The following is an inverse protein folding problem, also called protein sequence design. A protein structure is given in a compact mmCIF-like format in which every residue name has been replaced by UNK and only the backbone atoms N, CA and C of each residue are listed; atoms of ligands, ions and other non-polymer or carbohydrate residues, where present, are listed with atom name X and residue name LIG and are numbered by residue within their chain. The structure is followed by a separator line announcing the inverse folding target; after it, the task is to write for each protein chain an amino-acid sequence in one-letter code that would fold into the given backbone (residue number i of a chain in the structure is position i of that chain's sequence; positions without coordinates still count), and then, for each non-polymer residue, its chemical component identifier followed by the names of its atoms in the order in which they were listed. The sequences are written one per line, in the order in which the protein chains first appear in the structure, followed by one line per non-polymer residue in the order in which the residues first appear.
data_IF_843840149648
#
_entry.id   IF_843840149648
#
_cell.length_a   1.000
_cell.length_b   1.000
_cell.length_c   1.000
_cell.angle_alpha   90.00
_cell.angle_beta   90.00
_cell.angle_gamma   90.00
#
_symmetry.space_group_name_H-M   'P 1'
#
loop_
_entity.id
_entity.type
_entity.pdbx_description
1 polymer ?
#
# COMPACT_ATOMS: atom_id res chain seq x y z
N UNK A 1 21.02 59.85 -34.09
CA UNK A 1 19.49 59.84 -33.02
C UNK A 1 20.00 58.47 -32.24
N UNK A 2 20.85 58.29 -30.80
CA UNK A 2 21.07 57.49 -29.78
C UNK A 2 19.34 57.14 -28.87
N UNK A 3 19.66 56.08 -28.63
CA UNK A 3 18.08 56.26 -27.46
C UNK A 3 19.25 55.18 -26.72
N UNK A 4 18.50 55.27 -25.34
CA UNK A 4 19.88 54.86 -24.16
C UNK A 4 19.25 53.45 -23.85
N UNK A 5 20.06 52.74 -23.34
CA UNK A 5 19.52 51.31 -22.78
C UNK A 5 18.89 51.93 -21.41
N UNK A 6 17.99 50.98 -20.97
CA UNK A 6 17.44 51.42 -19.13
C UNK A 6 17.94 49.72 -18.53
N UNK A 7 19.27 49.53 -17.72
CA UNK A 7 18.97 48.30 -17.26
C UNK A 7 18.36 48.63 -15.91
N UNK A 8 17.16 47.83 -16.23
CA UNK A 8 16.53 47.12 -14.91
C UNK A 8 17.22 46.28 -13.84
N UNK A 9 17.91 46.67 -12.78
CA UNK A 9 17.79 45.74 -11.83
C UNK A 9 17.12 44.99 -10.75
N UNK A 10 17.05 43.89 -11.24
CA UNK A 10 15.96 42.76 -10.63
C UNK A 10 17.23 42.07 -9.38
N UNK A 11 16.81 42.63 -7.87
CA UNK A 11 17.04 42.23 -7.05
C UNK A 11 16.06 40.52 -6.84
N UNK A 12 17.01 39.72 -6.34
CA UNK A 12 16.59 38.51 -5.67
C UNK A 12 16.02 38.30 -4.57
N UNK A 13 15.11 37.83 -4.00
CA UNK A 13 14.75 38.14 -2.54
C UNK A 13 15.33 37.12 -1.85
N UNK A 14 16.08 37.07 -0.57
CA UNK A 14 17.03 36.39 0.16
C UNK A 14 15.97 35.25 0.89
N UNK A 15 17.14 34.09 0.86
CA UNK A 15 16.06 32.46 1.13
C UNK A 15 16.44 32.96 2.40
N UNK A 16 15.31 32.80 3.50
CA UNK A 16 15.20 32.31 4.70
C UNK A 16 15.04 31.13 4.62
N UNK A 17 16.17 30.56 5.57
CA UNK A 17 16.85 29.34 5.85
C UNK A 17 15.94 29.00 7.33
N UNK A 18 14.98 28.22 7.16
CA UNK A 18 14.08 27.81 8.25
C UNK A 18 14.88 26.21 8.69
N UNK A 19 15.81 26.39 9.20
CA UNK A 19 16.08 24.97 10.55
C UNK A 19 15.09 24.40 10.76
N UNK A 20 15.25 22.86 10.78
CA UNK A 20 14.05 22.36 11.44
C UNK A 20 14.84 21.45 12.22
N UNK A 21 15.54 21.75 13.89
CA UNK A 21 15.86 20.91 14.85
C UNK A 21 15.17 19.82 15.25
N UNK A 22 15.04 18.80 14.69
CA UNK A 22 14.55 17.90 15.30
C UNK A 22 14.81 17.49 16.65
N UNK A 23 14.41 17.32 17.29
CA UNK A 23 15.26 16.88 18.73
C UNK A 23 14.81 15.58 18.87
N UNK A 24 15.94 14.29 18.58
CA UNK A 24 15.57 12.71 18.68
C UNK A 24 16.02 13.15 20.29
N UNK A 25 14.92 12.92 21.04
CA UNK A 25 15.21 12.33 23.04
C UNK A 25 15.51 10.68 22.21
N UNK A 26 16.86 10.19 22.72
CA UNK A 26 17.10 8.84 22.86
C UNK A 26 16.59 7.52 23.44
N UNK A 27 15.65 6.91 23.31
CA UNK A 27 15.22 6.11 24.55
C UNK A 27 16.47 5.22 24.41
N UNK A 28 16.97 4.77 25.67
CA UNK A 28 17.77 3.82 25.77
C UNK A 28 17.84 2.32 25.90
N UNK A 29 18.06 1.90 24.81
CA UNK A 29 17.26 0.27 24.65
C UNK A 29 18.69 -0.32 25.30
N UNK A 30 18.39 -1.21 26.19
CA UNK A 30 19.79 -2.02 26.92
C UNK A 30 20.00 -2.92 25.66
N UNK A 31 21.71 -3.55 25.98
CA UNK A 31 22.04 -4.88 25.32
C UNK A 31 21.69 -5.98 26.17
N UNK A 32 21.46 -6.67 25.40
CA UNK A 32 21.23 -7.88 26.31
C UNK A 32 22.41 -8.91 25.31
N UNK A 33 22.54 -9.37 25.60
CA UNK A 33 23.85 -10.11 24.73
C UNK A 33 22.61 -11.32 24.04
N UNK A 34 23.13 -11.19 22.70
CA UNK A 34 22.91 -12.59 21.78
C UNK A 34 24.08 -13.51 21.64
N UNK A 35 23.46 -14.37 22.36
CA UNK A 35 24.30 -16.21 21.97
C UNK A 35 22.49 -17.06 21.52
N UNK A 36 22.32 -17.40 20.97
CA UNK A 36 22.09 -18.57 20.09
C UNK A 36 21.20 -17.94 18.95
N UNK A 37 21.39 -19.06 17.68
CA UNK A 37 21.22 -19.33 16.62
C UNK A 37 19.99 -20.51 16.38
N UNK A 38 18.95 -19.63 16.51
CA UNK A 38 17.85 -20.07 16.59
C UNK A 38 16.93 -20.67 15.18
N UNK A 39 16.60 -21.67 14.77
CA UNK A 39 15.99 -22.31 13.28
C UNK A 39 14.66 -21.03 12.97
N UNK A 40 14.84 -20.89 12.07
CA UNK A 40 13.61 -20.48 11.08
C UNK A 40 11.96 -21.24 11.35
N UNK A 41 11.26 -20.55 11.89
CA UNK A 41 9.99 -21.34 12.36
C UNK A 41 8.72 -20.82 11.37
N UNK A 42 8.31 -21.53 10.65
CA UNK A 42 7.65 -21.54 9.70
C UNK A 42 6.12 -21.04 10.32
N UNK A 43 6.21 -19.35 10.03
CA UNK A 43 4.56 -19.21 10.68
C UNK A 43 3.12 -19.92 10.76
N UNK A 44 2.81 -19.71 12.06
CA UNK A 44 2.13 -20.86 12.64
C UNK A 44 0.15 -20.79 12.09
N UNK A 45 0.10 -21.22 11.40
CA UNK A 45 -1.07 -22.16 11.21
C UNK A 45 -2.37 -21.20 11.67
N UNK A 46 -2.10 -20.90 13.27
CA UNK A 46 -3.16 -19.99 14.03
C UNK A 46 -3.75 -18.80 13.85
N UNK A 47 -2.91 -18.14 13.34
CA UNK A 47 -3.16 -16.83 12.89
C UNK A 47 -4.81 -16.95 11.70
N UNK A 48 -4.37 -17.69 11.10
CA UNK A 48 -6.11 -17.94 9.81
C UNK A 48 -6.64 -18.64 10.65
N UNK A 49 -7.05 -19.11 11.69
CA UNK A 49 -7.77 -19.83 12.48
C UNK A 49 -8.58 -18.47 12.98
N UNK A 50 -8.12 -17.63 14.34
CA UNK A 50 -8.00 -16.10 14.47
C UNK A 50 -8.87 -15.06 13.32
N UNK A 51 -8.98 -14.98 12.58
CA UNK A 51 -9.47 -14.32 11.58
C UNK A 51 -10.66 -14.62 11.28
N UNK A 52 -10.80 -15.87 10.92
CA UNK A 52 -12.50 -16.50 10.84
C UNK A 52 -13.11 -16.31 12.10
N UNK A 53 -13.00 -16.06 13.24
CA UNK A 53 -13.42 -16.20 14.76
C UNK A 53 -13.78 -14.44 15.33
N UNK A 54 -13.33 -14.08 15.04
CA UNK A 54 -13.33 -12.47 15.14
C UNK A 54 -14.47 -11.63 14.39
N UNK A 55 -14.72 -12.23 13.09
CA UNK A 55 -15.41 -11.26 12.56
C UNK A 55 -17.03 -11.75 12.75
N UNK A 56 -16.67 -12.80 13.45
CA UNK A 56 -18.44 -13.25 14.00
C UNK A 56 -19.34 -12.18 15.22
N UNK A 57 -18.73 -11.11 15.54
CA UNK A 57 -19.95 -10.91 17.00
C UNK A 57 -20.37 -9.26 16.91
N UNK A 58 -20.56 -8.94 16.11
CA UNK A 58 -20.94 -7.38 16.38
C UNK A 58 -21.77 -7.09 14.80
N UNK A 59 -21.26 -7.47 13.55
CA UNK A 59 -21.59 -6.77 12.26
C UNK A 59 -23.08 -7.78 11.67
N UNK A 60 -23.23 -8.58 12.05
CA UNK A 60 -24.08 -9.53 11.55
C UNK A 60 -25.39 -9.81 11.20
N UNK A 61 -26.03 -8.36 12.63
CA UNK A 61 -27.44 -7.97 12.61
C UNK A 61 -27.95 -7.05 11.14
N UNK A 62 -27.03 -6.63 10.45
CA UNK A 62 -27.53 -5.59 9.51
C UNK A 62 -27.65 -5.85 7.98
N UNK A 63 -26.76 -7.38 7.97
CA UNK A 63 -26.80 -7.63 6.61
C UNK A 63 -27.97 -8.58 5.79
N UNK A 64 -28.91 -9.15 6.67
CA UNK A 64 -30.25 -10.05 6.36
C UNK A 64 -30.89 -9.47 5.27
N UNK A 65 -30.93 -8.12 4.61
CA UNK A 65 -31.53 -7.43 4.13
C UNK A 65 -31.52 -7.28 2.57
N UNK A 66 -29.79 -7.69 2.12
CA UNK A 66 -29.67 -7.90 0.77
C UNK A 66 -28.78 -8.82 0.35
N UNK A 67 -29.67 -9.76 0.55
CA UNK A 67 -29.35 -11.11 -0.16
C UNK A 67 -30.16 -11.01 -2.02
N UNK A 68 -29.86 -10.64 -2.72
CA UNK A 68 -29.80 -10.97 -4.27
C UNK A 68 -29.96 -12.15 -4.34
N UNK A 69 -32.07 -12.26 -4.89
CA UNK A 69 -32.52 -13.68 -5.55
C UNK A 69 -31.05 -14.47 -6.71
N UNK A 70 -31.57 -15.96 -6.51
CA UNK A 70 -30.22 -16.84 -7.03
C UNK A 70 -30.23 -16.19 -8.76
N UNK A 71 -31.41 -15.95 -9.50
CA UNK A 71 -31.35 -15.35 -10.76
C UNK A 71 -30.64 -14.32 -10.94
N UNK A 72 -30.05 -12.85 -9.67
CA UNK A 72 -29.60 -12.31 -9.84
C UNK A 72 -27.95 -12.61 -9.52
N UNK A 73 -27.51 -13.39 -9.00
CA UNK A 73 -25.95 -14.06 -8.91
C UNK A 73 -25.26 -14.28 -10.08
N UNK A 74 -26.65 -15.26 -10.77
CA UNK A 74 -25.88 -15.84 -12.13
C UNK A 74 -24.97 -14.52 -12.89
N UNK A 75 -26.33 -13.40 -13.04
CA UNK A 75 -26.25 -12.54 -14.24
C UNK A 75 -24.77 -11.33 -13.18
N UNK A 76 -24.57 -11.29 -12.49
CA UNK A 76 -23.68 -10.56 -11.47
C UNK A 76 -22.23 -11.21 -11.93
N UNK A 77 -22.11 -12.20 -11.52
CA UNK A 77 -20.77 -13.36 -11.57
C UNK A 77 -20.23 -13.16 -13.08
N UNK A 78 -21.46 -13.48 -14.07
CA UNK A 78 -21.19 -13.28 -15.40
C UNK A 78 -20.23 -11.82 -15.87
N UNK A 79 -21.03 -10.79 -15.33
CA UNK A 79 -20.47 -9.48 -15.18
C UNK A 79 -19.06 -9.53 -14.71
N UNK A 80 -19.01 -9.90 -13.63
CA UNK A 80 -17.72 -9.77 -12.88
C UNK A 80 -16.45 -10.51 -13.97
N UNK A 81 -17.31 -11.84 -14.84
CA UNK A 81 -15.61 -12.16 -15.73
C UNK A 81 -15.67 -11.16 -16.88
N UNK A 82 -16.54 -10.80 -17.11
CA UNK A 82 -16.85 -9.65 -18.38
C UNK A 82 -15.59 -8.60 -17.87
N UNK A 83 -15.73 -7.94 -17.05
CA UNK A 83 -15.09 -6.84 -16.76
C UNK A 83 -13.58 -6.97 -16.20
N UNK A 84 -13.42 -8.17 -15.59
CA UNK A 84 -12.47 -8.99 -14.49
C UNK A 84 -11.49 -9.32 -15.05
N UNK A 85 -10.91 -9.12 -16.52
CA UNK A 85 -10.25 -9.75 -17.19
C UNK A 85 -8.72 -9.69 -17.01
N UNK A 86 -7.65 -10.31 -17.82
CA UNK A 86 -6.28 -10.54 -17.28
C UNK A 86 -6.04 -9.60 -18.09
N UNK A 87 -6.14 -9.25 -19.10
CA UNK A 87 -6.14 -7.56 -20.12
C UNK A 87 -6.50 -6.10 -19.45
N UNK A 88 -7.85 -5.97 -18.43
CA UNK A 88 -7.69 -5.35 -17.83
C UNK A 88 -6.60 -5.60 -16.85
N UNK A 89 -6.46 -6.04 -15.71
CA UNK A 89 -5.56 -5.82 -14.59
C UNK A 89 -4.00 -5.98 -15.56
N UNK A 90 -3.72 -6.12 -16.33
CA UNK A 90 -2.42 -5.72 -17.35
C UNK A 90 -2.35 -3.91 -17.26
N UNK A 91 -3.79 -3.81 -18.35
CA UNK A 91 -3.77 -2.34 -18.27
C UNK A 91 -4.00 -1.70 -17.37
N UNK A 92 -4.24 -1.66 -16.25
CA UNK A 92 -4.62 -1.31 -14.56
C UNK A 92 -2.46 -1.14 -14.31
N UNK A 93 -1.82 -2.13 -14.32
CA UNK A 93 -0.65 -2.19 -14.00
C UNK A 93 0.04 -1.19 -14.86
N UNK A 94 0.03 -0.89 -16.39
CA UNK A 94 0.68 -0.13 -16.87
C UNK A 94 0.30 0.90 -16.62
N UNK A 95 -1.21 1.37 -16.62
CA UNK A 95 -1.33 2.98 -15.94
C UNK A 95 -0.79 3.25 -15.04
N UNK A 96 -1.15 2.44 -13.74
CA UNK A 96 -0.32 2.68 -12.14
C UNK A 96 1.45 3.20 -12.39
N UNK A 97 2.08 2.25 -13.46
CA UNK A 97 3.69 1.95 -13.60
C UNK A 97 3.98 2.85 -14.97
N UNK A 98 2.95 3.50 -15.33
CA UNK A 98 3.50 4.61 -17.06
C UNK A 98 4.01 6.03 -16.73
N UNK A 99 4.46 6.19 -16.07
CA UNK A 99 4.75 7.60 -15.39
C UNK A 99 6.29 7.69 -14.85
N UNK A 100 6.83 5.90 -14.74
CA UNK A 100 8.04 6.00 -14.39
C UNK A 100 8.79 5.61 -15.79
N UNK A 101 9.47 6.62 -16.45
CA UNK A 101 10.57 6.84 -17.73
C UNK A 101 11.36 5.75 -17.91
N UNK A 102 11.95 5.05 -17.17
CA UNK A 102 13.14 3.91 -17.00
C UNK A 102 13.11 2.93 -16.23
N UNK A 103 13.30 1.33 -16.78
CA UNK A 103 13.13 0.14 -16.21
C UNK A 103 13.99 0.56 -14.51
N UNK A 104 14.93 1.84 -14.72
CA UNK A 104 15.65 1.98 -13.30
C UNK A 104 14.76 2.63 -12.82
N UNK A 105 13.60 3.37 -12.55
CA UNK A 105 12.81 3.88 -12.06
C UNK A 105 11.96 2.92 -11.51
N UNK A 106 11.70 1.79 -12.22
CA UNK A 106 10.72 1.14 -11.41
C UNK A 106 10.99 -0.03 -10.67
N UNK A 107 12.56 -0.30 -10.52
CA UNK A 107 13.40 -0.79 -9.28
C UNK A 107 12.81 0.26 -8.22
N UNK A 108 13.91 1.48 -7.94
CA UNK A 108 13.24 2.45 -7.40
C UNK A 108 12.98 3.53 -7.62
N UNK A 109 11.78 3.84 -7.54
CA UNK A 109 11.08 4.95 -7.65
C UNK A 109 11.75 6.36 -6.92
N UNK A 110 12.03 7.79 -7.81
CA UNK A 110 12.38 8.45 -6.83
C UNK A 110 11.23 9.30 -5.70
N UNK A 111 11.47 10.12 -5.47
CA UNK A 111 9.99 10.55 -5.19
C UNK A 111 9.54 11.40 -6.03
N UNK A 112 10.43 12.33 -6.76
CA UNK A 112 9.30 13.13 -8.01
C UNK A 112 8.30 11.80 -8.83
N UNK A 113 8.55 10.68 -8.31
CA UNK A 113 7.06 10.11 -9.53
C UNK A 113 6.15 9.37 -8.29
N UNK A 114 6.65 9.28 -6.71
CA UNK A 114 6.09 9.10 -5.85
C UNK A 114 4.82 9.81 -5.93
N UNK A 115 4.83 11.13 -5.83
CA UNK A 115 3.70 12.21 -6.28
C UNK A 115 2.52 12.07 -6.87
N UNK A 116 2.64 11.07 -8.01
CA UNK A 116 1.29 10.50 -8.67
C UNK A 116 0.72 9.39 -7.84
N UNK A 117 1.27 8.90 -7.16
CA UNK A 117 0.45 7.68 -6.38
C UNK A 117 0.25 8.31 -5.15
N UNK A 118 0.75 9.34 -4.34
CA UNK A 118 0.17 9.75 -3.04
C UNK A 118 0.02 11.10 -2.61
N UNK A 119 0.16 11.92 -3.51
CA UNK A 119 -0.70 13.36 -3.96
C UNK A 119 -1.65 13.40 -4.54
N UNK A 120 -3.07 14.03 -3.86
CA UNK A 120 -4.11 13.96 -4.64
C UNK A 120 -4.19 14.50 -5.95
N UNK A 121 -4.86 14.21 -6.70
CA UNK A 121 -5.07 14.76 -8.21
C UNK A 121 -6.18 14.46 -8.73
N UNK A 122 -7.29 15.20 -9.30
CA UNK A 122 -8.64 15.20 -9.51
C UNK A 122 -8.69 14.90 -10.81
N UNK A 123 -7.48 15.06 -11.81
CA UNK A 123 -8.06 14.07 -13.28
C UNK A 123 -7.54 12.78 -13.05
N UNK A 124 -6.26 12.97 -12.43
CA UNK A 124 -5.78 11.37 -11.92
C UNK A 124 -7.08 10.41 -11.40
N UNK A 125 -7.67 11.04 -10.09
CA UNK A 125 -8.79 10.45 -9.56
C UNK A 125 -10.10 10.10 -11.13
N UNK A 126 -10.44 11.20 -11.77
CA UNK A 126 -11.52 11.20 -13.20
C UNK A 126 -10.87 10.12 -13.67
N UNK A 127 -10.00 9.44 -14.38
CA UNK A 127 -9.02 8.91 -15.01
C UNK A 127 -9.57 7.09 -14.19
N UNK A 128 -9.35 6.97 -12.81
CA UNK A 128 -9.02 5.37 -12.45
C UNK A 128 -10.90 5.13 -12.54
N UNK A 129 -11.53 6.51 -11.80
CA UNK A 129 -13.19 6.30 -11.95
C UNK A 129 -13.54 5.86 -13.20
N UNK A 130 -13.21 6.52 -14.68
CA UNK A 130 -13.79 6.27 -15.80
C UNK A 130 -13.34 4.92 -16.07
N UNK A 131 -11.50 4.40 -15.70
CA UNK A 131 -11.35 3.46 -16.18
C UNK A 131 -11.82 1.79 -15.38
N UNK A 132 -11.61 2.05 -14.01
CA UNK A 132 -11.75 1.32 -13.44
C UNK A 132 -12.86 0.80 -12.51
N UNK A 133 -13.23 1.73 -12.29
CA UNK A 133 -14.92 1.11 -11.36
C UNK A 133 -15.83 0.38 -11.87
N UNK A 134 -16.23 0.56 -13.01
CA UNK A 134 -16.84 -0.42 -13.58
C UNK A 134 -16.43 -2.06 -13.39
N UNK A 135 -15.13 -2.52 -13.02
CA UNK A 135 -14.47 -3.55 -12.18
C UNK A 135 -15.01 -3.60 -10.74
N UNK A 136 -14.95 -2.42 -10.26
CA UNK A 136 -15.08 -2.63 -8.71
C UNK A 136 -16.35 -2.79 -8.19
N UNK A 137 -17.14 -1.87 -8.89
CA UNK A 137 -18.87 -2.26 -8.70
C UNK A 137 -18.85 -3.91 -9.16
N UNK A 138 -18.56 -4.14 -10.05
CA UNK A 138 -19.02 -5.33 -10.82
C UNK A 138 -18.01 -6.82 -9.57
N UNK A 139 -17.03 -6.16 -8.84
CA UNK A 139 -16.80 -7.25 -7.69
C UNK A 139 -17.71 -7.26 -6.57
N UNK A 140 -18.19 -5.52 -6.16
CA UNK A 140 -19.76 -5.54 -5.11
C UNK A 140 -20.58 -6.14 -5.47
N UNK A 141 -21.32 -6.09 -6.72
CA UNK A 141 -22.56 -6.82 -6.73
C UNK A 141 -22.23 -8.06 -6.90
N UNK A 142 -20.85 -8.79 -7.21
CA UNK A 142 -21.56 -10.41 -7.07
C UNK A 142 -21.20 -10.62 -5.67
N UNK A 143 -21.71 -9.65 -4.40
CA UNK A 143 -21.99 -10.09 -2.81
C UNK A 143 -20.49 -10.98 -2.53
N UNK A 144 -18.92 -10.87 -3.30
CA UNK A 144 -17.72 -11.31 -2.87
C UNK A 144 -17.66 -10.40 -1.58
N UNK A 145 -17.55 -11.70 -0.52
CA UNK A 145 -17.35 -10.84 1.02
C UNK A 145 -15.42 -11.44 1.57
N UNK A 146 -15.10 -11.91 0.87
CA UNK A 146 -13.34 -13.03 1.03
C UNK A 146 -12.53 -12.95 -0.39
N UNK A 147 -11.31 -12.70 0.54
CA UNK A 147 -10.28 -12.82 -0.71
C UNK A 147 -10.43 -14.53 -1.05
N UNK A 148 -10.45 -15.22 -0.50
CA UNK A 148 -10.56 -16.62 -0.93
C UNK A 148 -11.46 -16.72 -2.00
N UNK A 149 -12.18 -16.52 -1.70
CA UNK A 149 -13.28 -15.93 -2.63
C UNK A 149 -13.40 -15.62 -4.07
N UNK A 150 -12.95 -14.30 -4.11
CA UNK A 150 -12.51 -13.46 -5.19
C UNK A 150 -11.54 -14.60 -6.15
N UNK A 151 -10.22 -14.59 -5.25
CA UNK A 151 -9.11 -15.32 -6.02
C UNK A 151 -9.62 -16.83 -6.58
N UNK A 152 -10.31 -17.40 -5.97
CA UNK A 152 -11.29 -18.73 -7.04
C UNK A 152 -12.19 -18.03 -8.23
N UNK A 153 -12.09 -16.83 -8.21
CA UNK A 153 -12.96 -16.06 -9.20
C UNK A 153 -11.41 -15.90 -10.55
N UNK A 154 -10.97 -15.15 -9.70
CA UNK A 154 -9.71 -14.23 -10.93
C UNK A 154 -8.68 -15.26 -11.05
N UNK A 155 -8.28 -16.18 -10.16
CA UNK A 155 -7.22 -17.39 -10.58
C UNK A 155 -6.08 -16.32 -10.91
N UNK A 156 -5.26 -15.61 -10.47
CA UNK A 156 -4.02 -14.82 -11.05
C UNK A 156 -3.28 -16.08 -11.49
N UNK A 157 -2.43 -16.14 -12.76
CA UNK A 157 -1.82 -16.52 -13.42
C UNK A 157 -0.23 -16.09 -12.96
N UNK A 158 0.33 -14.94 -12.77
CA UNK A 158 1.30 -14.44 -12.30
C UNK A 158 1.52 -13.81 -11.01
N UNK A 159 2.96 -13.56 -10.81
CA UNK A 159 2.92 -12.50 -9.71
C UNK A 159 2.76 -11.29 -10.04
N UNK A 160 2.56 -10.92 -11.24
CA UNK A 160 1.99 -9.66 -11.96
C UNK A 160 0.71 -9.22 -11.80
N UNK A 161 -0.16 -10.77 -11.76
CA UNK A 161 -1.40 -10.45 -12.02
C UNK A 161 -1.90 -10.33 -10.38
N UNK A 162 -1.54 -10.88 -9.43
CA UNK A 162 -1.40 -10.41 -8.13
C UNK A 162 -1.40 -8.86 -7.71
N UNK A 163 -0.10 -8.62 -8.46
CA UNK A 163 0.19 -7.35 -7.99
C UNK A 163 -0.68 -6.25 -8.38
N UNK A 164 -1.17 -6.16 -9.65
CA UNK A 164 -2.39 -5.78 -10.52
C UNK A 164 -3.64 -6.26 -9.60
N UNK A 165 -4.42 -7.06 -8.83
CA UNK A 165 -5.54 -7.51 -8.31
C UNK A 165 -5.11 -6.61 -6.92
N UNK A 166 -4.12 -6.48 -6.43
CA UNK A 166 -3.74 -5.73 -5.09
C UNK A 166 -4.24 -4.20 -5.27
N UNK A 167 -3.67 -4.02 -6.18
CA UNK A 167 -3.50 -2.48 -6.57
C UNK A 167 -4.81 -1.92 -7.01
N UNK A 168 -5.64 -2.93 -7.69
CA UNK A 168 -7.28 -2.59 -8.23
C UNK A 168 -7.90 -2.66 -6.68
N UNK A 169 -7.63 -3.34 -5.79
CA UNK A 169 -8.43 -3.46 -4.56
C UNK A 169 -8.03 -2.36 -3.32
N UNK A 170 -6.79 -2.28 -3.37
CA UNK A 170 -6.42 -1.25 -2.32
C UNK A 170 -6.00 0.14 -2.94
N UNK A 171 -5.85 0.57 -4.33
CA UNK A 171 -5.48 2.17 -4.18
C UNK A 171 -6.89 2.19 -5.34
N UNK A 172 -7.21 1.62 -6.42
CA UNK A 172 -7.75 2.28 -7.15
C UNK A 172 -9.32 2.81 -6.13
N UNK A 173 -9.70 2.05 -5.15
CA UNK A 173 -10.99 2.42 -4.54
C UNK A 173 -10.49 3.97 -3.98
N UNK A 174 -8.62 3.91 -3.16
CA UNK A 174 -8.87 5.58 -2.41
C UNK A 174 -8.98 6.98 -3.82
N UNK A 175 -8.82 6.40 -5.22
CA UNK A 175 -9.04 7.37 -6.07
C UNK A 175 -10.48 7.26 -6.26
N UNK A 176 -11.30 6.54 -6.35
CA UNK A 176 -12.34 6.27 -6.88
C UNK A 176 -14.11 7.07 -5.86
N UNK A 177 -13.32 6.51 -4.45
CA UNK A 177 -14.40 6.81 -3.12
C UNK A 177 -13.83 7.91 -2.67
N UNK A 178 -13.71 9.08 -2.52
CA UNK A 178 -13.41 10.33 -2.19
C UNK A 178 -14.39 10.58 -1.46
N UNK A 179 -14.17 11.48 -0.23
CA UNK A 179 -15.34 12.32 0.47
C UNK A 179 -16.30 10.57 1.36
N UNK A 180 -17.41 11.14 1.38
CA UNK A 180 -18.35 10.62 1.94
C UNK A 180 -18.35 9.25 1.49
N UNK A 181 -17.85 8.96 0.55
CA UNK A 181 -17.92 7.53 -0.18
C UNK A 181 -16.71 6.78 0.11
N UNK A 182 -15.46 7.12 0.78
CA UNK A 182 -14.42 6.50 1.07
C UNK A 182 -15.18 5.50 2.32
N UNK A 183 -15.97 5.25 2.74
CA UNK A 183 -16.54 4.24 4.03
C UNK A 183 -16.62 2.84 3.26
N UNK A 184 -16.84 3.23 1.42
CA UNK A 184 -16.86 1.94 0.99
C UNK A 184 -15.13 1.40 0.72
N UNK A 185 -14.23 2.40 0.35
CA UNK A 185 -13.25 1.82 0.35
C UNK A 185 -12.45 0.90 1.66
N UNK A 186 -13.31 1.25 3.01
CA UNK A 186 -12.73 1.20 4.59
C UNK A 186 -13.47 0.00 4.87
N UNK A 187 -14.70 -0.23 4.69
CA UNK A 187 -15.59 -1.31 4.84
C UNK A 187 -15.67 -2.31 3.81
N UNK A 188 -15.68 -2.63 2.59
CA UNK A 188 -15.01 -3.14 1.49
C UNK A 188 -14.16 -3.70 0.96
N UNK A 189 -13.29 -2.54 0.41
CA UNK A 189 -12.11 -2.94 -0.25
C UNK A 189 -10.68 -3.41 0.30
N UNK A 190 -10.59 -3.01 1.62
CA UNK A 190 -9.64 -2.51 2.15
C UNK A 190 -9.30 -3.91 3.38
N UNK A 191 -10.83 -4.72 3.43
CA UNK A 191 -10.44 -6.07 3.98
C UNK A 191 -9.93 -7.00 2.96
N UNK A 192 -10.33 -7.00 2.12
CA UNK A 192 -10.24 -7.79 0.26
C UNK A 192 -9.01 -7.95 0.24
N UNK A 193 -8.35 -6.67 0.31
CA UNK A 193 -7.00 -6.35 -0.35
C UNK A 193 -5.95 -6.98 0.92
N UNK A 194 -6.46 -6.92 2.49
CA UNK A 194 -5.43 -7.13 3.17
C UNK A 194 -5.53 -8.64 3.35
N UNK A 195 -6.49 -9.59 3.14
CA UNK A 195 -6.78 -11.08 2.42
C UNK A 195 -5.78 -11.45 1.24
N UNK A 196 -6.01 -10.53 0.60
CA UNK A 196 -5.24 -10.99 -0.65
C UNK A 196 -3.64 -11.11 -0.65
N UNK A 197 -3.47 -9.61 0.34
CA UNK A 197 -1.86 -9.49 0.35
C UNK A 197 -1.61 -10.23 1.41
N UNK A 198 -1.91 -10.96 2.37
CA UNK A 198 -1.67 -12.24 3.07
C UNK A 198 -1.54 -12.79 2.57
N UNK A 199 -2.18 -13.21 1.72
CA UNK A 199 -2.25 -15.19 0.73
C UNK A 199 -1.42 -14.87 -0.09
N UNK A 200 -0.81 -13.62 -0.70
CA UNK A 200 0.23 -13.28 -1.76
C UNK A 200 2.25 -13.78 -0.77
N UNK A 201 1.64 -13.06 0.25
CA UNK A 201 2.87 -13.02 1.30
C UNK A 201 3.26 -14.62 1.84
N UNK A 202 1.89 -15.08 2.42
CA UNK A 202 2.09 -16.55 2.81
C UNK A 202 2.63 -17.81 1.36
N UNK A 203 2.41 -17.45 -0.02
CA UNK A 203 2.60 -17.97 -1.19
C UNK A 203 4.24 -17.76 -0.72
N UNK A 204 4.83 -16.34 -0.33
CA UNK A 204 6.11 -16.37 -0.45
C UNK A 204 6.26 -15.41 -2.22
N UNK A 205 5.25 -14.75 -2.21
CA UNK A 205 5.18 -14.17 -4.28
C UNK A 205 5.93 -13.11 -3.83
N UNK A 206 6.23 -11.96 -2.53
CA UNK A 206 6.78 -10.70 -2.59
C UNK A 206 8.14 -10.94 -2.45
N UNK A 207 8.61 -12.38 -1.75
CA UNK A 207 9.86 -12.54 -1.62
C UNK A 207 10.76 -13.50 -2.47
N UNK A 208 9.85 -14.32 -3.49
CA UNK A 208 10.50 -15.41 -4.20
C UNK A 208 10.11 -15.16 -5.76
N UNK A 209 8.80 -14.36 -6.19
CA UNK A 209 9.36 -13.77 -7.76
C UNK A 209 10.20 -12.67 -8.21
N UNK A 210 10.81 -13.02 -8.91
CA UNK A 210 12.36 -11.91 -9.16
C UNK A 210 11.47 -10.48 -9.62
N UNK A 211 10.74 -10.67 -10.44
CA UNK A 211 9.95 -9.44 -11.23
C UNK A 211 8.94 -8.72 -10.14
N UNK A 212 8.95 -9.01 -8.67
CA UNK A 212 8.30 -8.95 -7.57
C UNK A 212 9.53 -7.86 -6.63
N UNK A 213 10.18 -8.82 -5.80
CA UNK A 213 11.27 -9.37 -5.21
C UNK A 213 12.19 -8.06 -5.38
N UNK A 214 12.74 -7.61 -6.49
CA UNK A 214 14.16 -6.87 -7.20
C UNK A 214 13.28 -5.54 -7.77
N UNK A 215 12.50 -5.72 -7.91
CA UNK A 215 10.97 -4.46 -8.46
C UNK A 215 10.67 -3.55 -7.21
N UNK A 216 11.71 -3.27 -6.50
CA UNK A 216 11.00 -2.77 -5.25
C UNK A 216 9.63 -1.52 -5.68
N UNK A 217 9.70 -1.00 -6.29
CA UNK A 217 8.21 -0.12 -6.62
C UNK A 217 6.68 -1.16 -6.91
N UNK A 218 7.23 -2.61 -7.02
CA UNK A 218 6.18 -3.09 -7.26
C UNK A 218 5.79 -3.91 -5.95
N UNK A 219 7.38 -4.40 -5.14
CA UNK A 219 7.18 -5.04 -4.07
C UNK A 219 6.49 -4.24 -3.36
N UNK A 220 6.64 -3.10 -2.53
CA UNK A 220 6.07 -1.79 -2.29
C UNK A 220 4.23 -2.63 -2.01
N UNK A 221 3.80 -2.77 -3.15
CA UNK A 221 2.30 -2.61 -3.32
C UNK A 221 1.31 -4.26 -2.49
N UNK A 222 2.50 -4.95 -2.24
CA UNK A 222 2.28 -5.98 -1.69
C UNK A 222 2.10 -5.99 -0.11
N UNK A 223 2.79 -4.79 0.57
CA UNK A 223 2.28 -4.51 1.99
C UNK A 223 1.42 -3.33 2.10
N UNK A 224 1.53 -2.75 0.80
CA UNK A 224 0.41 -1.19 1.22
C UNK A 224 -0.98 -2.03 2.16
N UNK A 225 -1.54 -2.40 1.65
CA UNK A 225 -2.66 -3.12 2.41
C UNK A 225 -2.81 -3.30 3.76
N UNK A 226 -1.60 -3.63 3.84
CA UNK A 226 -1.73 -4.17 5.65
C UNK A 226 -1.19 -2.42 6.47
N UNK A 227 -0.98 -1.89 6.07
CA UNK A 227 -0.39 -0.80 6.70
C UNK A 227 -2.25 0.01 6.49
N UNK A 228 -3.35 -0.23 5.88
CA UNK A 228 -4.20 0.08 6.13
C UNK A 228 -5.44 -0.53 6.68
N UNK A 229 -4.67 -1.50 7.76
CA UNK A 229 -5.32 -2.36 8.28
C UNK A 229 -5.86 -1.79 9.68
N UNK A 230 -6.95 -2.07 10.29
CA UNK A 230 -7.31 -1.70 11.51
C UNK A 230 -7.21 -3.09 12.96
N UNK A 231 -6.37 -4.30 12.10
CA UNK A 231 -5.86 -4.86 13.15
C UNK A 231 -4.12 -4.81 13.35
N UNK A 232 -3.74 -4.81 14.79
CA UNK A 232 -2.30 -4.71 15.06
C UNK A 232 -1.49 -5.71 14.34
N UNK A 233 -1.78 -7.12 14.82
CA UNK A 233 -1.29 -8.51 14.24
C UNK A 233 -1.08 -8.31 12.64
N UNK A 234 -1.74 -7.80 11.81
CA UNK A 234 -1.48 -7.46 10.28
C UNK A 234 -0.06 -6.54 10.48
N UNK A 235 -0.38 -5.23 11.23
CA UNK A 235 0.60 -4.11 11.37
C UNK A 235 2.04 -4.96 11.60
N UNK A 236 2.40 -6.22 12.54
CA UNK A 236 3.33 -6.68 13.03
C UNK A 236 4.02 -6.89 11.88
N UNK A 237 2.87 -7.98 11.02
CA UNK A 237 3.55 -8.68 9.68
C UNK A 237 4.02 -7.52 8.67
N UNK A 238 3.24 -6.37 8.58
CA UNK A 238 3.66 -5.31 7.51
C UNK A 238 4.98 -4.74 8.46
N UNK A 239 5.66 -4.42 9.23
CA UNK A 239 6.72 -4.22 9.82
C UNK A 239 7.98 -5.32 9.22
N UNK A 240 7.39 -6.53 9.41
CA UNK A 240 8.51 -7.89 9.35
C UNK A 240 8.69 -7.66 7.24
N UNK A 241 7.32 -7.67 6.98
CA UNK A 241 7.53 -7.72 5.25
C UNK A 241 8.15 -6.88 5.06
N UNK A 242 8.40 -5.17 5.49
CA UNK A 242 8.89 -4.00 5.26
C UNK A 242 10.71 -3.99 5.65
N UNK A 243 10.85 -4.30 6.64
CA UNK A 243 12.15 -4.95 6.73
C UNK A 243 12.43 -5.98 6.25
N UNK A 244 11.98 -7.05 5.19
CA UNK A 244 12.79 -8.09 4.66
C UNK A 244 13.10 -7.33 2.91
N UNK A 245 12.44 -6.43 2.65
CA UNK A 245 12.63 -5.56 1.39
C UNK A 245 13.38 -4.69 1.60
N UNK A 246 13.75 -3.98 2.94
CA UNK A 246 14.92 -3.59 3.55
C UNK A 246 16.29 -4.06 3.64
N UNK A 247 16.00 -5.15 3.82
CA UNK A 247 17.05 -6.16 4.28
C UNK A 247 17.89 -6.69 2.53
N UNK A 248 16.91 -6.99 1.91
CA UNK A 248 17.14 -6.92 0.32
C UNK A 248 17.95 -5.80 -0.10
N UNK A 249 17.35 -4.60 0.11
CA UNK A 249 17.90 -3.46 -0.78
C UNK A 249 19.14 -3.35 0.16
N UNK A 250 19.98 -3.28 1.47
CA UNK A 250 21.36 -3.36 1.74
C UNK A 250 21.54 -4.47 1.27
N UNK A 251 21.36 -5.70 1.06
CA UNK A 251 22.26 -6.72 0.40
C UNK A 251 22.49 -6.41 -0.67
N UNK A 252 22.28 -5.30 -1.69
CA UNK A 252 22.43 -4.98 -2.93
C UNK A 252 23.77 -4.06 -2.81
N UNK A 253 23.87 -3.87 -2.15
CA UNK A 253 24.77 -1.96 -1.78
C UNK A 253 26.26 -2.71 -2.25
N UNK A 254 26.52 -4.25 -2.08
CA UNK A 254 27.75 -4.18 -2.11
C UNK A 254 27.64 -5.55 -2.83
N UNK A 255 28.86 -5.99 -3.36
CA UNK A 255 29.33 -7.54 -3.68
C UNK A 255 29.07 -7.36 -5.37
N UNK A 256 28.84 -8.38 -5.84
CA UNK A 256 28.54 -8.89 -7.87
C UNK A 256 27.79 -9.58 -8.15
N UNK A 257 27.18 -9.49 -9.28
CA UNK A 257 26.56 -10.58 -9.81
C UNK A 257 25.00 -10.53 -9.52
N UNK A 258 24.21 -11.56 -9.39
CA UNK A 258 23.30 -11.64 -8.82
C UNK A 258 22.61 -13.37 -9.34
N UNK A 259 21.69 -13.73 -8.93
CA UNK A 259 20.95 -15.03 -9.26
C UNK A 259 19.95 -15.15 -10.41
N UNK A 260 19.48 -14.04 -11.22
CA UNK A 260 18.66 -13.85 -12.02
C UNK A 260 18.84 -12.37 -12.49
N UNK A 261 18.61 -12.01 -13.77
CA UNK A 261 18.45 -10.78 -14.52
C UNK A 261 18.06 -9.86 -13.80
N UNK A 262 16.65 -10.00 -12.95
CA UNK A 262 16.32 -8.80 -11.96
C UNK A 262 17.16 -8.56 -10.86
N UNK A 263 17.74 -9.51 -10.17
CA UNK A 263 18.55 -9.38 -9.26
C UNK A 263 19.70 -8.26 -9.41
N UNK A 264 20.31 -9.05 -11.03
CA UNK A 264 21.55 -8.14 -11.29
C UNK A 264 21.31 -6.65 -11.64
N UNK A 265 20.05 -6.34 -12.71
CA UNK A 265 19.53 -4.82 -12.63
C UNK A 265 19.34 -4.19 -11.39
N UNK A 266 18.85 -5.12 -10.18
CA UNK A 266 18.33 -4.37 -9.20
C UNK A 266 19.94 -4.01 -8.44
N UNK A 267 20.60 -4.79 -8.70
CA UNK A 267 22.57 -4.08 -7.89
C UNK A 267 22.81 -2.72 -8.50
N UNK A 268 22.85 -3.19 -10.10
CA UNK A 268 22.75 -2.24 -10.87
C UNK A 268 22.81 -0.81 -10.45
N UNK A 269 21.55 -0.86 -10.52
CA UNK A 269 20.07 0.51 -9.66
C UNK A 269 21.03 0.88 -7.98
N UNK A 270 21.14 0.22 -7.36
CA UNK A 270 20.87 0.10 -6.04
C UNK A 270 22.69 1.21 -5.86
N UNK A 271 23.61 0.43 -6.33
CA UNK A 271 25.23 0.25 -6.53
C UNK A 271 24.88 2.01 -7.14
N UNK A 272 24.14 2.48 -8.19
CA UNK A 272 24.50 3.44 -8.77
C UNK A 272 24.21 4.90 -7.83
N UNK A 273 23.40 4.50 -7.02
CA UNK A 273 22.87 5.51 -5.90
C UNK A 273 22.82 4.90 -4.69
N UNK A 274 23.77 4.13 -3.98
CA UNK A 274 23.63 3.30 -2.31
C UNK A 274 22.30 4.22 -1.24
N UNK A 275 22.64 5.52 -1.34
CA UNK A 275 22.27 6.49 -0.36
C UNK A 275 20.50 6.47 -0.91
N UNK A 276 20.49 6.41 -1.61
CA UNK A 276 18.83 6.61 -2.42
C UNK A 276 17.99 5.36 -2.05
N UNK A 277 18.73 4.51 -2.35
CA UNK A 277 18.12 3.11 -2.04
C UNK A 277 18.13 2.82 -0.86
N UNK A 278 19.08 2.95 0.09
CA UNK A 278 18.82 3.12 1.55
C UNK A 278 17.62 4.01 2.53
N UNK A 279 17.71 5.27 1.98
CA UNK A 279 16.59 5.74 2.22
C UNK A 279 15.05 5.27 1.64
N UNK A 280 14.99 4.97 0.75
CA UNK A 280 13.95 4.50 -0.10
C UNK A 280 13.86 2.94 1.14
N UNK A 281 14.75 2.26 1.30
CA UNK A 281 14.22 1.04 2.49
C UNK A 281 13.86 1.37 3.54
N UNK A 282 14.83 2.41 4.17
CA UNK A 282 14.45 3.11 5.65
C UNK A 282 12.86 3.39 5.64
N UNK A 283 12.58 4.31 4.65
CA UNK A 283 11.35 5.24 4.72
C UNK A 283 10.36 4.86 4.94
N UNK A 284 10.79 3.78 4.18
CA UNK A 284 9.07 2.33 3.77
C UNK A 284 9.18 1.92 5.31
N UNK A 285 9.75 1.42 6.06
CA UNK A 285 9.87 1.07 7.40
C UNK A 285 9.24 1.98 7.91
N UNK A 286 9.78 2.85 8.57
CA UNK A 286 9.82 4.05 9.21
C UNK A 286 7.76 4.73 9.15
N UNK A 287 7.56 4.46 7.72
CA UNK A 287 6.39 5.20 7.30
C UNK A 287 5.12 3.96 8.01
N UNK A 288 5.34 2.66 7.82
CA UNK A 288 4.92 1.48 8.44
C UNK A 288 4.56 1.98 9.85
N UNK A 289 5.67 1.98 10.72
CA UNK A 289 5.75 1.67 12.20
C UNK A 289 4.86 3.06 12.13
N UNK A 290 4.68 4.33 11.64
CA UNK A 290 3.69 5.43 12.00
C UNK A 290 2.46 5.10 12.03
N UNK A 291 2.20 3.93 11.19
CA UNK A 291 1.10 3.41 11.35
C UNK A 291 0.61 2.70 12.20
N UNK A 292 1.37 1.56 12.48
CA UNK A 292 1.25 0.63 13.44
C UNK A 292 0.99 1.62 15.06
N UNK A 293 1.68 2.72 15.15
CA UNK A 293 1.83 3.03 16.92
C UNK A 293 0.29 3.48 16.62
N UNK A 294 -0.50 4.36 15.35
CA UNK A 294 -1.50 4.82 15.72
C UNK A 294 -2.55 3.29 16.33
N UNK A 295 -2.59 2.42 15.39
CA UNK A 295 -3.48 1.16 15.56
C UNK A 295 -3.10 0.55 17.21
N UNK A 296 -2.01 0.70 17.67
CA UNK A 296 -1.22 0.24 18.96
C UNK A 296 -2.14 1.30 19.69
N UNK A 297 -2.18 2.33 19.59
CA UNK A 297 -2.61 3.40 19.94
C UNK A 297 -4.37 4.02 20.39
N UNK A 298 -4.88 3.75 19.52
CA UNK A 298 -6.24 3.34 19.33
C UNK A 298 -7.04 2.50 18.85
N UNK A 299 -6.42 1.40 18.48
CA UNK A 299 -7.17 0.06 17.96
C UNK A 299 -7.66 0.54 16.37
N UNK A 300 -7.32 1.67 15.77
CA UNK A 300 -8.13 2.25 14.78
C UNK A 300 -7.45 3.84 14.36
N UNK A 301 -7.89 3.70 13.12
CA UNK A 301 -7.69 5.61 12.52
C UNK A 301 -8.62 6.26 12.89
N UNK A 302 -8.31 7.37 14.02
CA UNK A 302 -9.35 7.82 14.05
C UNK A 302 -10.15 8.85 13.35
N UNK A 303 -8.78 9.19 11.94
CA UNK A 303 -9.31 10.08 10.70
C UNK A 303 -10.46 9.94 10.07
N UNK A 304 -10.77 8.07 9.96
CA UNK A 304 -11.93 7.49 9.61
C UNK A 304 -13.21 7.72 10.27
N UNK A 305 -13.22 8.10 11.80
CA UNK A 305 -14.21 7.81 12.34
C UNK A 305 -15.53 8.79 12.35
N UNK A 306 -15.32 9.79 11.07
CA UNK A 306 -16.64 10.42 10.76
C UNK A 306 -17.15 9.75 9.56
N UNK A 307 -16.17 9.58 8.80
CA UNK A 307 -16.60 8.73 7.54
C UNK A 307 -17.50 6.87 7.60
N UNK A 308 -16.76 6.75 8.90
CA UNK A 308 -17.57 5.32 9.32
C UNK A 308 -18.56 5.75 10.54
N UNK A 309 -19.14 6.74 10.62
CA UNK A 309 -19.83 7.32 11.52
C UNK A 309 -19.52 6.42 13.10
N UNK A 310 -18.05 6.90 13.50
CA UNK A 310 -17.74 5.78 14.87
C UNK A 310 -17.96 7.22 15.82
N UNK A 311 -18.02 7.35 17.36
CA UNK A 311 -17.92 8.41 17.64
C UNK A 311 -16.49 8.48 18.16
N UNK A 312 -15.98 9.69 18.42
CA UNK A 312 -14.57 10.30 18.19
C UNK A 312 -14.59 10.33 19.87
N UNK A 313 -13.26 9.46 20.37
CA UNK A 313 -13.15 9.89 21.37
C UNK A 313 -12.12 11.37 21.96
N UNK A 314 -12.07 11.49 23.28
CA UNK A 314 -11.31 12.89 23.64
C UNK A 314 -9.92 12.57 23.12
N UNK A 315 -9.26 11.87 23.32
CA UNK A 315 -8.00 11.01 23.32
C UNK A 315 -7.37 11.29 21.82
N UNK A 316 -8.24 10.51 20.70
CA UNK A 316 -8.36 10.66 19.45
C UNK A 316 -8.62 12.38 18.70
N UNK A 317 -9.50 13.07 19.36
CA UNK A 317 -9.43 14.48 19.11
C UNK A 317 -8.07 15.73 19.17
N UNK A 318 -7.67 14.70 20.49
CA UNK A 318 -6.28 15.85 20.42
C UNK A 318 -5.46 15.25 20.09
N UNK A 319 -5.56 14.33 19.29
CA UNK A 319 -3.97 13.41 18.41
C UNK A 319 -4.06 14.31 16.98
N UNK A 320 -5.54 14.63 16.88
CA UNK A 320 -5.70 15.11 14.86
C UNK A 320 -5.81 16.30 15.13
N UNK A 321 -6.02 17.20 16.72
CA UNK A 321 -5.91 18.66 16.62
C UNK A 321 -4.47 18.99 17.03
N UNK A 322 -3.52 18.28 17.15
CA UNK A 322 -2.20 18.36 17.52
C UNK A 322 -1.52 18.17 16.10
N UNK A 323 -2.05 17.65 15.06
CA UNK A 323 -1.43 17.53 13.66
C UNK A 323 -0.93 15.94 14.05
N UNK A 324 -1.57 14.88 14.59
CA UNK A 324 -1.23 13.72 14.41
C UNK A 324 -1.74 12.97 13.19
N UNK A 325 -0.90 12.21 12.56
CA UNK A 325 -0.76 11.86 11.35
C UNK A 325 -2.28 11.45 10.67
N UNK A 326 -2.64 11.34 9.80
CA UNK A 326 -3.66 11.31 8.87
C UNK A 326 -3.63 10.54 7.25
N UNK A 327 -3.68 9.44 7.45
CA UNK A 327 -2.92 8.77 5.81
C UNK A 327 -4.60 8.66 5.09
N UNK A 328 -4.07 9.27 3.98
CA UNK A 328 -5.07 9.32 2.52
C UNK A 328 -6.25 9.81 2.83
N UNK A 329 -6.59 10.54 3.55
CA UNK A 329 -8.09 10.98 3.35
C UNK A 329 -8.17 12.20 2.27
#
# INVERSE_FOLDING_TARGET
MNIPRVQASIKAPTRASSSWTVTARRVAYHRGTLSQLGRFTTVPARLYQNMASASRSSSFKLQEKLIPNMGSRGKSMDSLKEHLTYDKLDRLRNFWFEHLPQDTDRIIAGSEYQKRWFVSDKQFDDICVAEFSPILEAIRNTGVTSGKHLLSIVKPRSSLDWLSLIILLDQIPRNSYRGDKASVCFTYFDPLAVQISLEAIAQGIPDNAPEIRWVFSHRNWFYMPLMHSEDLSVHDEAVSAFNRMNEDILSLTEGTGGTDEYERKAREVVQADPNKAKNVGQTSVEFEERHRVIIERFGRYPHRNKVLGRKMRSEENDFLSSGGDTFGS
#
